data_IF_451652426927
#
_entry.id   IF_451652426927
#
_cell.length_a   1.000
_cell.length_b   1.000
_cell.length_c   1.000
_cell.angle_alpha   90.00
_cell.angle_beta   90.00
_cell.angle_gamma   90.00
#
_symmetry.space_group_name_H-M   'P 1'
#
loop_
_entity.id
_entity.type
_entity.pdbx_description
1 polymer ?
#
# COMPACT_ATOMS: atom_id res chain seq x y z
N UNK A 1 -1.51 -18.62 -6.34
CA UNK A 1 -0.71 -17.67 -6.25
C UNK A 1 -0.68 -17.12 -4.87
N UNK A 2 -0.11 -16.40 -4.45
CA UNK A 2 0.10 -15.74 -2.86
C UNK A 2 0.49 -14.12 -3.09
N UNK A 3 -0.41 -13.68 -2.09
CA UNK A 3 0.09 -12.40 -2.48
C UNK A 3 0.44 -11.68 -1.18
N UNK A 4 2.06 -11.01 -1.19
CA UNK A 4 2.89 -10.69 -0.45
C UNK A 4 2.03 -8.91 -0.26
N UNK A 5 2.24 -8.50 1.37
CA UNK A 5 1.75 -7.04 1.22
C UNK A 5 3.37 -6.41 2.49
N UNK A 6 3.81 -5.71 1.97
CA UNK A 6 5.01 -5.16 2.51
C UNK A 6 4.32 -4.35 3.52
N UNK A 7 4.62 -4.26 5.41
CA UNK A 7 3.98 -3.36 6.09
C UNK A 7 4.81 -3.36 6.58
N UNK A 8 5.74 -3.92 7.08
CA UNK A 8 7.06 -3.65 7.98
C UNK A 8 8.06 -2.27 8.31
N UNK A 9 7.25 -1.32 6.92
CA UNK A 9 7.82 -0.24 6.52
C UNK A 9 7.50 0.72 8.14
N UNK A 10 8.09 1.78 8.15
CA UNK A 10 8.66 2.65 9.49
C UNK A 10 7.81 3.54 9.35
N UNK A 11 7.16 4.00 7.91
CA UNK A 11 6.16 5.20 7.82
C UNK A 11 6.48 6.49 8.06
N UNK A 12 8.11 6.93 8.23
CA UNK A 12 8.45 7.90 8.81
C UNK A 12 7.73 9.35 8.13
N UNK A 13 7.41 9.50 7.00
CA UNK A 13 6.90 10.64 6.19
C UNK A 13 5.28 10.42 6.51
N UNK A 14 4.88 9.63 7.15
CA UNK A 14 3.72 9.74 7.56
C UNK A 14 3.60 10.21 9.17
N UNK A 15 4.43 10.43 9.45
CA UNK A 15 4.37 10.75 11.11
C UNK A 15 3.69 12.16 10.94
N UNK A 16 2.80 12.51 12.15
CA UNK A 16 2.79 11.58 13.10
C UNK A 16 1.63 10.32 13.77
N UNK A 17 0.84 10.51 12.51
CA UNK A 17 0.09 9.38 12.36
C UNK A 17 0.45 7.69 12.92
N UNK A 18 1.77 7.54 12.19
CA UNK A 18 2.49 5.87 12.17
C UNK A 18 2.89 6.05 13.73
N UNK A 19 2.85 6.78 14.75
CA UNK A 19 3.18 6.99 16.18
C UNK A 19 2.07 6.21 16.67
N UNK A 20 0.48 6.37 16.11
CA UNK A 20 -0.55 6.00 16.57
C UNK A 20 -0.96 4.28 16.08
N UNK A 21 -0.74 4.07 14.78
CA UNK A 21 -0.75 3.22 13.97
C UNK A 21 0.17 2.51 13.05
N UNK A 22 0.87 1.49 12.52
CA UNK A 22 1.30 1.14 11.31
C UNK A 22 0.45 0.98 10.00
N UNK A 23 1.34 1.75 9.57
CA UNK A 23 0.59 2.76 7.97
C UNK A 23 0.04 2.03 7.31
N UNK A 24 -0.15 0.57 7.17
CA UNK A 24 -1.07 -0.17 6.72
C UNK A 24 -2.33 -0.32 7.45
N UNK A 25 -2.22 -0.28 8.38
CA UNK A 25 -3.49 -0.26 9.34
C UNK A 25 -4.64 1.35 9.67
N UNK A 26 -3.79 2.36 9.15
CA UNK A 26 -4.50 3.44 9.16
C UNK A 26 -5.71 3.42 8.43
N UNK A 27 -6.72 4.07 9.12
CA UNK A 27 -7.94 3.72 8.50
C UNK A 27 -8.24 4.58 7.25
N UNK A 28 -8.80 3.79 5.88
CA UNK A 28 -9.48 4.77 4.81
C UNK A 28 -10.97 4.09 4.90
N UNK A 29 -11.34 5.63 4.63
CA UNK A 29 -12.76 5.42 5.38
C UNK A 29 -13.17 4.61 6.52
N UNK A 30 -13.75 3.38 7.00
CA UNK A 30 -14.25 3.11 8.14
C UNK A 30 -13.18 1.87 7.86
N UNK A 31 -12.37 1.29 6.94
CA UNK A 31 -11.63 0.06 7.76
C UNK A 31 -9.97 0.16 7.19
N UNK A 32 -9.27 -0.28 8.33
CA UNK A 32 -7.94 -0.14 7.48
C UNK A 32 -7.21 -0.67 6.27
N UNK A 33 -6.59 0.61 5.73
CA UNK A 33 -6.44 0.52 4.52
C UNK A 33 -5.61 -0.71 3.45
N UNK A 34 -4.69 -1.93 4.39
CA UNK A 34 -4.83 -3.13 3.98
C UNK A 34 -5.74 -3.93 3.72
N UNK A 35 -6.88 -3.98 4.63
CA UNK A 35 -8.35 -4.56 4.14
C UNK A 35 -8.79 -4.26 2.38
N UNK A 36 -8.51 -3.08 2.70
CA UNK A 36 -8.83 -2.49 1.38
C UNK A 36 -7.73 -3.20 -0.01
N UNK A 37 -6.90 -3.27 0.25
CA UNK A 37 -5.94 -4.18 -0.75
C UNK A 37 -5.97 -5.86 -0.91
N UNK A 38 -6.25 -6.29 0.35
CA UNK A 38 -7.15 -7.23 0.72
C UNK A 38 -8.18 -7.40 0.31
N UNK A 39 -9.37 -6.88 0.19
CA UNK A 39 -10.37 -7.16 -0.92
C UNK A 39 -10.52 -7.19 -1.76
N UNK A 40 -9.73 -6.41 -2.28
CA UNK A 40 -9.46 -5.75 -4.21
C UNK A 40 -9.34 -7.48 -4.54
N UNK A 41 -8.06 -7.75 -3.80
CA UNK A 41 -7.42 -9.67 -4.26
C UNK A 41 -7.92 -10.59 -4.35
N UNK A 42 -8.96 -10.44 -3.20
CA UNK A 42 -10.28 -11.69 -2.67
C UNK A 42 -11.19 -10.86 -3.93
N UNK A 43 -11.30 -9.94 -4.79
CA UNK A 43 -12.18 -10.09 -5.87
C UNK A 43 -11.24 -10.78 -7.01
N UNK A 44 -10.15 -10.50 -7.00
CA UNK A 44 -9.10 -11.32 -8.38
C UNK A 44 -8.75 -12.64 -8.17
N UNK A 45 -9.55 -13.49 -6.94
CA UNK A 45 -9.37 -14.75 -6.50
C UNK A 45 -8.30 -15.03 -5.71
N UNK A 46 -7.43 -14.45 -5.37
CA UNK A 46 -6.31 -14.29 -4.48
C UNK A 46 -6.72 -14.69 -3.54
N UNK A 47 -6.27 -15.50 -2.35
CA UNK A 47 -6.71 -16.19 -1.15
C UNK A 47 -6.06 -16.77 0.04
N UNK A 48 -4.37 -16.34 -0.55
CA UNK A 48 -3.75 -16.59 0.38
C UNK A 48 -2.64 -15.49 0.52
N UNK A 49 -2.34 -14.66 1.77
CA UNK A 49 -1.93 -13.85 2.28
C UNK A 49 -0.31 -13.60 2.98
N UNK A 50 0.28 -13.13 2.31
CA UNK A 50 1.93 -12.70 3.48
C UNK A 50 1.79 -11.38 3.82
N UNK A 51 1.83 -11.26 5.44
CA UNK A 51 1.97 -9.70 5.53
C UNK A 51 3.25 -9.70 6.24
N UNK A 52 4.08 -8.32 6.00
CA UNK A 52 5.76 -8.53 7.00
C UNK A 52 5.30 -7.57 8.01
N UNK A 53 5.52 -7.52 9.08
CA UNK A 53 5.31 -6.39 10.11
C UNK A 53 6.78 -6.34 10.88
N UNK A 54 6.59 -5.32 11.72
CA UNK A 54 7.81 -4.74 12.46
C UNK A 54 7.55 -3.89 13.85
N UNK A 55 6.68 -3.04 13.68
CA UNK A 55 6.74 -1.85 14.76
C UNK A 55 4.69 -2.01 15.23
N UNK A 56 4.64 -1.61 16.61
CA UNK A 56 3.19 -1.63 16.81
C UNK A 56 2.45 -3.21 16.80
N UNK A 57 3.40 -4.35 17.45
CA UNK A 57 2.57 -5.46 17.21
C UNK A 57 1.33 -5.46 17.98
N UNK A 58 0.53 -5.16 18.92
CA UNK A 58 -0.31 -4.86 19.66
C UNK A 58 -1.67 -4.69 18.51
N UNK A 59 -1.19 -3.78 17.75
CA UNK A 59 -2.22 -2.84 16.70
C UNK A 59 -2.51 -3.61 15.42
N UNK A 60 -1.51 -4.86 15.08
CA UNK A 60 -1.33 -5.83 14.27
C UNK A 60 -2.87 -7.24 14.97
N UNK A 61 -2.64 -7.28 16.12
CA UNK A 61 -3.08 -8.43 16.84
C UNK A 61 -5.25 -7.90 17.36
N UNK A 62 -4.99 -6.74 17.52
CA UNK A 62 -6.13 -5.94 17.43
C UNK A 62 -6.91 -5.74 16.38
N UNK A 63 -5.88 -5.36 14.75
CA UNK A 63 -6.57 -5.66 13.64
C UNK A 63 -7.10 -6.76 13.21
N UNK A 64 -6.16 -7.90 13.58
CA UNK A 64 -6.37 -9.29 12.84
C UNK A 64 -5.98 -9.91 13.88
N UNK A 65 -6.90 -9.90 15.00
CA UNK A 65 -7.31 -11.17 16.15
C UNK A 65 -7.25 -12.69 15.53
N UNK A 66 -7.55 -13.17 14.64
CA UNK A 66 -7.49 -14.42 14.34
C UNK A 66 -6.41 -14.18 12.76
N UNK A 67 -5.66 -15.17 12.50
CA UNK A 67 -4.99 -15.42 11.56
C UNK A 67 -5.56 -15.22 9.94
N UNK A 68 -6.49 -14.77 10.20
CA UNK A 68 -7.36 -14.82 8.77
C UNK A 68 -8.33 -13.49 8.61
N UNK A 69 -8.37 -13.47 6.96
CA UNK A 69 -9.34 -12.00 6.64
C UNK A 69 -10.05 -12.70 5.40
N UNK A 70 -11.40 -12.55 6.06
CA UNK A 70 -12.64 -12.63 5.47
C UNK A 70 -12.30 -14.61 4.76
N UNK A 71 -12.52 -15.69 5.91
CA UNK A 71 -11.71 -16.67 5.78
C UNK A 71 -10.72 -16.93 4.93
N UNK A 72 -9.81 -16.09 4.42
CA UNK A 72 -8.30 -16.35 3.60
C UNK A 72 -7.68 -16.33 4.87
N UNK A 73 -6.67 -17.17 5.06
CA UNK A 73 -5.61 -16.81 5.62
C UNK A 73 -4.41 -16.32 5.56
N UNK A 74 -3.81 -15.29 6.64
CA UNK A 74 -3.13 -14.43 7.06
C UNK A 74 -1.72 -14.68 7.61
N UNK A 75 -0.89 -15.14 6.90
CA UNK A 75 0.63 -15.56 7.46
C UNK A 75 1.63 -13.90 7.96
N UNK A 76 1.12 -13.88 8.61
CA UNK A 76 2.31 -12.41 9.42
C UNK A 76 3.78 -13.16 9.39
N UNK A 77 4.88 -12.22 8.79
CA UNK A 77 6.06 -12.25 9.03
C UNK A 77 7.01 -11.17 9.84
N UNK A 78 6.59 -11.54 10.93
CA UNK A 78 7.34 -10.33 12.28
C UNK A 78 8.85 -10.36 11.98
N UNK A 79 9.07 -8.95 11.61
CA UNK A 79 10.29 -8.19 11.60
C UNK A 79 10.99 -7.55 12.77
N UNK A 80 11.88 -7.99 13.48
CA UNK A 80 12.80 -6.98 14.68
C UNK A 80 13.01 -5.87 14.48
N UNK A 81 13.42 -5.92 12.89
CA UNK A 81 14.05 -4.56 12.55
C UNK A 81 13.48 -4.69 10.99
N UNK A 82 13.25 -3.87 10.39
CA UNK A 82 12.61 -3.48 8.72
C UNK A 82 13.99 -4.29 8.20
N UNK A 83 13.65 -5.05 7.37
CA UNK A 83 14.50 -5.60 6.38
C UNK A 83 14.68 -4.59 5.52
N UNK A 84 13.73 -3.85 4.61
CA UNK A 84 13.85 -3.12 3.41
C UNK A 84 13.10 -4.29 2.32
N UNK A 85 12.74 -3.71 1.16
CA UNK A 85 11.72 -4.95 0.44
C UNK A 85 12.34 -5.77 0.10
N UNK A 86 13.46 -5.96 0.06
CA UNK A 86 14.08 -7.35 -0.69
C UNK A 86 14.60 -8.41 0.60
N UNK A 87 14.75 -7.77 1.63
CA UNK A 87 14.82 -9.17 2.94
C UNK A 87 13.72 -9.43 3.12
N UNK A 88 12.19 -8.46 3.48
CA UNK A 88 11.48 -8.84 4.08
C UNK A 88 10.90 -9.83 3.03
N UNK A 89 11.19 -9.83 1.19
CA UNK A 89 10.89 -11.15 0.30
C UNK A 89 11.98 -12.59 0.67
N UNK A 90 12.93 -12.02 0.76
CA UNK A 90 13.75 -13.24 1.20
C UNK A 90 13.26 -13.92 2.52
N UNK A 91 13.00 -13.48 3.69
CA UNK A 91 12.22 -13.42 4.45
C UNK A 91 10.73 -14.83 4.61
N UNK A 92 10.07 -14.50 3.78
CA UNK A 92 8.91 -15.29 3.47
C UNK A 92 9.20 -16.04 2.41
N UNK A 93 10.24 -16.22 1.85
CA UNK A 93 10.68 -17.85 0.65
C UNK A 93 10.16 -19.05 0.74
N UNK A 94 10.14 -19.28 2.31
CA UNK A 94 9.65 -20.66 2.38
C UNK A 94 8.46 -20.66 2.94
N UNK A 95 7.35 -19.88 2.61
CA UNK A 95 5.75 -19.84 2.09
C UNK A 95 5.61 -19.72 0.86
N UNK A 96 6.21 -19.67 -0.04
CA UNK A 96 6.10 -19.31 -0.92
C UNK A 96 6.01 -20.42 -2.45
N UNK A 97 5.24 -20.88 -2.99
CA UNK A 97 4.96 -21.96 -3.97
C UNK A 97 6.13 -22.03 -4.83
N UNK A 98 6.81 -22.83 -5.31
CA UNK A 98 7.78 -22.75 -6.39
C UNK A 98 7.61 -22.99 -7.61
N UNK A 99 6.35 -23.23 -8.00
CA UNK A 99 5.47 -23.19 -9.42
C UNK A 99 4.72 -22.07 -9.66
N UNK A 100 4.57 -21.18 -8.96
CA UNK A 100 3.68 -20.43 -9.17
C UNK A 100 4.66 -18.38 -9.06
N UNK A 101 4.19 -17.52 -9.41
CA UNK A 101 5.06 -16.08 -9.15
C UNK A 101 4.10 -15.29 -8.12
N UNK A 102 4.93 -14.80 -7.03
CA UNK A 102 4.56 -14.32 -5.76
C UNK A 102 4.14 -12.80 -6.57
N UNK A 103 2.78 -12.33 -5.84
CA UNK A 103 1.96 -11.29 -6.19
C UNK A 103 3.09 -10.48 -4.97
N UNK A 104 3.75 -9.37 -5.45
CA UNK A 104 4.48 -8.24 -4.58
C UNK A 104 3.30 -6.73 -4.36
N UNK A 105 3.00 -6.50 -3.13
CA UNK A 105 2.11 -4.87 -3.52
C UNK A 105 2.66 -4.42 -2.04
N UNK A 106 3.04 -2.96 -2.24
CA UNK A 106 3.34 -2.10 -1.26
C UNK A 106 2.43 -1.60 -0.41
N UNK A 107 2.44 -1.94 0.76
CA UNK A 107 1.61 -1.69 1.95
C UNK A 107 1.04 -0.22 1.87
N UNK A 108 1.64 0.69 1.38
CA UNK A 108 1.18 2.20 0.91
C UNK A 108 0.58 2.44 0.13
N UNK A 109 -0.09 1.61 -0.44
CA UNK A 109 -0.51 1.88 -2.37
C UNK A 109 -1.76 1.39 -2.15
N UNK A 110 -2.88 2.32 -2.43
CA UNK A 110 -4.39 1.63 -2.93
C UNK A 110 -4.48 1.65 -4.56
N UNK A 111 -5.06 0.14 -4.95
CA UNK A 111 -5.44 -0.12 -6.59
C UNK A 111 -6.01 -0.30 -7.16
N UNK A 112 -6.50 -0.65 -8.29
CA UNK A 112 -7.29 -1.88 -8.54
C UNK A 112 -6.35 -1.90 -10.30
N UNK A 113 -5.22 -1.81 -10.06
CA UNK A 113 -4.37 -2.65 -10.91
C UNK A 113 -4.73 -4.28 -11.24
N UNK A 114 -4.68 -4.60 -12.84
CA UNK A 114 -5.79 -5.94 -12.83
C UNK A 114 -4.42 -6.79 -12.58
N UNK A 115 -4.55 -7.65 -11.54
CA UNK A 115 -3.44 -8.62 -11.80
C UNK A 115 -3.68 -9.92 -12.94
N UNK A 116 -4.54 -9.82 -13.44
CA UNK A 116 -4.69 -11.08 -13.95
C UNK A 116 -4.18 -10.63 -15.97
N UNK A 117 -4.11 -9.24 -16.00
CA UNK A 117 -3.28 -8.84 -17.12
C UNK A 117 -2.24 -8.82 -16.80
N UNK A 118 -1.49 -8.10 -15.64
CA UNK A 118 0.04 -8.06 -15.04
C UNK A 118 0.36 -10.01 -15.26
N UNK A 119 0.00 -10.39 -15.02
CA UNK A 119 0.41 -12.08 -14.79
C UNK A 119 -0.25 -12.65 -16.48
N UNK A 120 -0.94 -12.57 -17.09
CA UNK A 120 -0.85 -12.76 -18.51
C UNK A 120 0.49 -12.32 -19.29
N UNK A 121 0.71 -10.71 -18.93
CA UNK A 121 2.44 -10.33 -19.87
C UNK A 121 3.15 -11.03 -18.73
N UNK A 122 3.69 -11.03 -17.80
CA UNK A 122 4.39 -12.07 -17.38
C UNK A 122 4.81 -13.17 -17.83
N UNK A 123 3.91 -13.93 -18.22
CA UNK A 123 3.50 -15.32 -18.79
C UNK A 123 4.24 -15.58 -20.09
N UNK A 124 3.80 -14.48 -20.75
CA UNK A 124 4.05 -14.15 -22.75
C UNK A 124 5.33 -13.45 -22.86
N UNK A 125 5.62 -13.02 -21.97
CA UNK A 125 7.09 -12.14 -21.87
C UNK A 125 8.33 -12.79 -21.88
N UNK A 126 7.90 -14.04 -20.95
CA UNK A 126 9.08 -14.78 -20.04
C UNK A 126 9.76 -13.97 -19.71
N UNK A 127 9.00 -13.15 -19.07
CA UNK A 127 10.14 -12.54 -17.36
C UNK A 127 10.22 -12.91 -15.88
N UNK A 128 10.84 -12.79 -15.25
CA UNK A 128 10.94 -13.52 -14.34
C UNK A 128 10.69 -12.37 -12.87
N UNK A 129 10.51 -11.00 -13.50
CA UNK A 129 10.05 -9.98 -12.75
C UNK A 129 9.52 -9.29 -13.74
N UNK A 130 7.96 -9.19 -13.16
CA UNK A 130 6.95 -7.97 -14.06
C UNK A 130 6.59 -6.84 -13.11
N UNK A 131 6.77 -5.70 -13.28
CA UNK A 131 6.83 -4.46 -12.96
C UNK A 131 5.25 -3.63 -13.22
N UNK A 132 4.18 -3.63 -12.44
CA UNK A 132 3.21 -2.69 -12.72
C UNK A 132 3.61 -1.08 -12.92
N UNK A 133 3.30 -0.05 -13.83
CA UNK A 133 4.04 1.09 -14.25
C UNK A 133 3.07 1.81 -14.60
N UNK A 134 3.46 3.27 -14.28
CA UNK A 134 2.48 4.07 -14.62
C UNK A 134 3.20 5.24 -15.24
N UNK A 135 2.78 6.64 -16.50
CA UNK A 135 3.70 7.46 -17.59
C UNK A 135 2.80 8.33 -16.42
N UNK A 136 1.75 8.58 -16.34
CA UNK A 136 1.12 9.85 -15.53
C UNK A 136 1.66 10.56 -14.31
N UNK A 137 2.08 11.59 -14.27
CA UNK A 137 2.45 11.96 -12.98
C UNK A 137 3.55 10.98 -11.79
N UNK A 138 4.28 12.09 -11.10
CA UNK A 138 5.12 11.35 -10.33
C UNK A 138 6.64 11.19 -10.48
N UNK A 139 7.37 10.90 -9.85
CA UNK A 139 9.10 10.38 -9.93
C UNK A 139 9.10 9.17 -11.05
N UNK A 140 9.43 9.82 -12.57
CA UNK A 140 9.52 8.92 -13.44
C UNK A 140 11.12 8.02 -12.78
N UNK A 141 11.17 6.97 -12.53
CA UNK A 141 12.39 7.08 -12.11
C UNK A 141 12.78 5.28 -12.29
N UNK A 142 11.64 4.68 -13.66
CA UNK A 142 12.07 3.46 -14.45
C UNK A 142 12.06 3.90 -15.72
N UNK A 143 13.02 3.41 -16.53
CA UNK A 143 13.50 3.22 -17.75
C UNK A 143 12.86 2.05 -18.28
N UNK A 144 11.84 2.42 -19.44
CA UNK A 144 10.84 1.37 -19.94
C UNK A 144 10.58 1.62 -21.63
N UNK A 145 11.19 -0.11 -22.20
CA UNK A 145 11.03 0.41 -23.56
C UNK A 145 9.30 -0.59 -24.01
N UNK A 146 8.67 0.45 -24.36
CA UNK A 146 7.05 0.16 -24.69
C UNK A 146 7.18 -0.74 -25.92
N UNK A 147 7.98 -0.52 -26.61
CA UNK A 147 7.87 -1.32 -28.10
C UNK A 147 8.12 -3.06 -27.67
N UNK A 148 9.39 -3.19 -26.87
CA UNK A 148 9.87 -4.96 -26.31
C UNK A 148 8.67 -5.20 -25.23
N UNK A 149 8.15 -4.07 -23.91
CA UNK A 149 7.52 -4.61 -22.78
C UNK A 149 8.85 -5.00 -21.90
N UNK A 150 10.12 -4.21 -21.94
CA UNK A 150 11.12 -4.42 -20.97
C UNK A 150 11.27 -3.84 -20.01
N UNK A 151 11.55 -3.73 -19.17
CA UNK A 151 12.17 -2.75 -18.17
C UNK A 151 14.06 -2.04 -17.97
N UNK A 152 14.43 -1.20 -18.59
CA UNK A 152 16.06 -0.63 -19.55
C UNK A 152 16.55 0.14 -18.42
N UNK A 153 15.99 0.24 -17.49
CA UNK A 153 17.05 0.92 -16.58
C UNK A 153 15.85 1.11 -14.86
N UNK A 154 16.80 1.54 -14.21
CA UNK A 154 15.74 1.66 -12.84
C UNK A 154 16.79 3.11 -12.10
N UNK A 155 15.97 4.09 -11.46
CA UNK A 155 16.70 5.11 -10.78
C UNK A 155 18.02 5.66 -11.09
N UNK A 156 17.85 5.98 -12.73
CA UNK A 156 19.44 5.64 -13.28
C UNK A 156 20.19 4.68 -13.50
N UNK A 157 20.36 3.76 -12.54
CA UNK A 157 21.42 3.35 -12.24
C UNK A 157 22.29 2.77 -12.88
N UNK A 158 21.57 2.21 -14.32
CA UNK A 158 22.63 0.96 -15.64
C UNK A 158 22.92 2.61 -16.66
N UNK A 159 22.74 3.88 -16.38
CA UNK A 159 22.94 5.38 -16.98
C UNK A 159 22.30 5.04 -18.46
N UNK A 160 21.71 3.92 -19.03
CA UNK A 160 20.51 3.57 -19.80
C UNK A 160 19.65 4.66 -20.25
N UNK A 161 18.86 4.72 -19.11
CA UNK A 161 17.38 6.00 -19.72
C UNK A 161 17.11 6.55 -18.49
N UNK A 162 17.06 7.69 -17.92
CA UNK A 162 16.13 8.98 -17.25
C UNK A 162 15.35 8.15 -16.51
N UNK A 163 14.59 7.67 -17.11
CA UNK A 163 13.15 7.27 -16.25
C UNK A 163 12.00 8.02 -17.21
N UNK A 164 11.24 7.11 -17.23
CA UNK A 164 10.20 7.30 -18.17
C UNK A 164 8.74 7.04 -17.81
N UNK A 165 8.96 5.93 -16.94
CA UNK A 165 7.87 5.74 -15.55
C UNK A 165 8.14 5.80 -14.59
N UNK A 166 7.03 5.63 -13.52
CA UNK A 166 6.91 5.47 -12.77
C UNK A 166 6.74 3.73 -12.12
N UNK A 167 7.08 3.08 -10.97
CA UNK A 167 6.55 1.91 -10.27
C UNK A 167 5.77 2.22 -9.94
N UNK A 168 4.90 1.65 -9.81
CA UNK A 168 3.29 1.37 -9.33
C UNK A 168 2.90 0.88 -7.95
N UNK A 169 3.93 0.08 -7.14
CA UNK A 169 3.97 -0.58 -6.11
C UNK A 169 3.76 -1.79 -6.42
N UNK A 170 3.46 -2.62 -7.50
CA UNK A 170 2.56 -3.95 -7.60
C UNK A 170 3.86 -4.48 -8.59
N UNK A 171 4.12 -5.98 -8.00
CA UNK A 171 4.88 -6.59 -9.30
C UNK A 171 4.39 -7.66 -9.28
N UNK A 172 4.98 -9.13 -10.18
CA UNK A 172 4.80 -10.34 -9.79
C UNK A 172 6.45 -10.59 -9.96
N UNK A 173 7.09 -11.89 -9.14
CA UNK A 173 8.14 -12.38 -9.30
C UNK A 173 8.08 -13.79 -8.76
N UNK A 174 8.61 -14.55 -10.04
CA UNK A 174 9.15 -15.95 -9.93
C UNK A 174 9.93 -16.55 -8.49
N UNK A 175 9.41 -17.54 -8.28
CA UNK A 175 10.28 -17.98 -6.73
C UNK A 175 11.98 -18.48 -7.32
N UNK A 176 12.32 -18.53 -8.64
CA UNK A 176 13.74 -18.79 -8.81
C UNK A 176 14.51 -17.16 -9.20
N UNK A 177 13.91 -16.18 -8.48
CA UNK A 177 14.80 -15.03 -8.19
C UNK A 177 15.49 -15.35 -6.89
N UNK A 178 14.56 -15.98 -6.02
CA UNK A 178 15.61 -16.09 -5.06
C UNK A 178 17.00 -16.30 -4.84
N UNK A 179 17.19 -16.75 -5.77
CA UNK A 179 18.68 -17.41 -6.25
C UNK A 179 19.79 -16.49 -6.08
N UNK A 180 19.22 -15.13 -6.54
CA UNK A 180 20.14 -14.28 -6.64
C UNK A 180 19.76 -12.99 -5.49
N UNK A 181 19.16 -13.47 -4.30
CA UNK A 181 19.69 -12.48 -3.24
C UNK A 181 20.98 -12.73 -2.87
N UNK A 182 21.28 -11.48 -1.92
CA UNK A 182 22.91 -11.61 -1.24
C UNK A 182 22.61 -12.41 -0.19
N UNK A 183 23.69 -12.84 0.89
CA UNK A 183 23.53 -13.81 2.07
C UNK A 183 22.96 -12.55 3.01
N UNK A 184 23.07 -11.52 2.82
CA UNK A 184 22.85 -10.57 4.06
C UNK A 184 21.21 -10.72 4.04
N UNK A 185 20.75 -10.19 5.19
CA UNK A 185 19.57 -10.57 5.62
C UNK A 185 18.10 -8.89 5.23
N UNK A 186 19.26 -7.96 5.17
CA UNK A 186 18.58 -6.36 5.19
C UNK A 186 18.84 -5.90 3.92
N UNK A 187 18.30 -6.02 2.88
CA UNK A 187 18.78 -5.56 1.29
C UNK A 187 17.57 -5.20 0.50
N UNK A 188 17.48 -4.08 -0.13
CA UNK A 188 16.57 -3.86 -1.37
C UNK A 188 16.82 -4.62 -2.61
N UNK A 189 15.65 -4.92 -3.20
CA UNK A 189 15.34 -5.47 -3.71
C UNK A 189 15.70 -5.04 -5.09
N UNK A 190 15.63 -3.84 -5.18
CA UNK A 190 16.26 -3.30 -6.56
C UNK A 190 17.60 -3.51 -7.25
N UNK A 191 18.55 -3.50 -6.52
CA UNK A 191 19.64 -4.31 -7.07
C UNK A 191 19.67 -5.76 -7.68
N UNK A 192 19.02 -6.46 -7.47
CA UNK A 192 18.46 -7.70 -7.96
C UNK A 192 17.63 -7.60 -9.11
N UNK A 193 16.57 -6.52 -8.97
CA UNK A 193 16.40 -6.40 -10.82
C UNK A 193 17.29 -5.60 -11.39
N UNK A 194 17.89 -5.09 -10.87
CA UNK A 194 19.07 -4.25 -11.96
C UNK A 194 20.30 -5.36 -13.06
N UNK A 195 20.24 -6.61 -11.63
CA UNK A 195 20.99 -7.47 -12.83
C UNK A 195 19.68 -8.42 -13.41
N UNK A 196 18.85 -8.53 -13.25
CA UNK A 196 18.14 -8.84 -14.03
C UNK A 196 17.27 -8.28 -15.27
N UNK A 197 17.21 -6.66 -15.36
CA UNK A 197 17.49 -5.78 -16.07
C UNK A 197 18.47 -5.81 -17.33
N UNK A 198 19.69 -6.65 -16.92
CA UNK A 198 21.04 -6.71 -17.82
C UNK A 198 20.28 -7.96 -18.29
N UNK A 199 20.56 -8.59 -18.07
CA UNK A 199 19.57 -10.01 -18.57
C UNK A 199 18.01 -10.18 -18.96
N UNK A 200 17.66 -8.98 -19.47
CA UNK A 200 16.13 -9.07 -20.24
C UNK A 200 15.51 -9.44 -19.57
N UNK A 201 15.34 -9.68 -18.12
CA UNK A 201 14.17 -10.95 -17.63
C UNK A 201 13.50 -10.25 -16.38
N UNK A 202 13.48 -8.54 -16.49
CA UNK A 202 12.20 -7.48 -16.02
C UNK A 202 11.84 -6.92 -17.07
N UNK A 203 10.31 -7.41 -16.70
CA UNK A 203 9.26 -6.27 -17.69
C UNK A 203 8.21 -5.80 -17.10
N UNK A 204 7.68 -4.66 -17.79
CA UNK A 204 6.66 -4.18 -17.48
C UNK A 204 4.95 -4.30 -18.32
N UNK A 205 4.45 -3.38 -16.96
CA UNK A 205 3.10 -2.97 -17.85
C UNK A 205 2.60 -1.73 -17.71
N UNK A 206 1.93 -0.70 -18.46
CA UNK A 206 1.59 0.50 -17.96
C UNK A 206 -0.15 0.31 -17.85
N UNK A 207 -0.35 1.40 -16.69
CA UNK A 207 -1.79 0.95 -15.92
C UNK A 207 -1.97 2.60 -15.29
N UNK A 208 -1.74 3.88 -16.60
CA UNK A 208 -2.39 4.67 -15.97
C UNK A 208 -3.94 5.06 -16.37
N UNK A 209 -5.06 4.03 -16.49
CA UNK A 209 -6.22 3.97 -16.51
C UNK A 209 -6.50 3.34 -14.63
N UNK A 210 -5.76 2.79 -14.02
CA UNK A 210 -6.12 2.00 -12.92
C UNK A 210 -6.19 3.22 -12.57
N UNK A 211 -7.00 2.93 -11.06
CA UNK A 211 -7.06 4.16 -9.82
C UNK A 211 -6.05 3.30 -9.13
N UNK A 212 -4.77 4.72 -8.56
CA UNK A 212 -3.80 4.70 -7.70
C UNK A 212 -3.98 5.57 -6.89
N UNK A 213 -3.33 5.50 -5.24
CA UNK A 213 -3.22 6.60 -4.59
C UNK A 213 -2.43 5.79 -3.73
N UNK A 214 -1.02 6.95 -3.58
CA UNK A 214 -0.03 6.54 -2.52
C UNK A 214 -0.41 7.56 -1.35
N UNK A 215 -0.32 6.72 -0.15
CA UNK A 215 -1.08 7.02 1.02
C UNK A 215 0.68 7.34 1.88
N UNK A 216 1.52 8.10 1.65
CA UNK A 216 3.01 8.68 1.61
C UNK A 216 3.53 9.42 2.99
N UNK A 217 2.28 10.32 2.84
CA UNK A 217 2.09 11.66 3.99
C UNK A 217 0.74 11.85 4.59
N UNK A 218 1.05 12.52 5.23
CA UNK A 218 -0.68 13.19 6.23
C UNK A 218 -1.21 14.24 4.97
N UNK A 219 -0.99 14.69 4.00
CA UNK A 219 -0.98 15.40 2.72
C UNK A 219 -1.61 14.39 1.77
N UNK A 220 -0.90 13.57 1.24
CA UNK A 220 -1.52 12.82 0.34
C UNK A 220 -2.25 11.39 0.73
N UNK A 221 -2.37 11.84 1.92
CA UNK A 221 -3.28 10.53 2.73
C UNK A 221 -4.55 10.94 2.62
N UNK A 222 -4.64 12.33 3.38
CA UNK A 222 -6.11 13.53 3.11
C UNK A 222 -6.55 13.47 2.00
N UNK A 223 -5.67 13.69 0.73
CA UNK A 223 -5.83 13.97 -0.55
C UNK A 223 -6.62 12.59 -1.09
N UNK A 224 -5.94 11.55 -0.64
CA UNK A 224 -6.24 10.25 -1.50
C UNK A 224 -7.81 10.39 -0.82
N UNK A 225 -8.15 10.02 0.19
CA UNK A 225 -9.70 10.10 0.99
C UNK A 225 -10.87 10.73 0.42
N UNK A 226 -9.80 12.18 0.06
CA UNK A 226 -10.97 13.01 -0.13
C UNK A 226 -11.17 13.13 -1.75
N UNK A 227 -10.19 12.52 -2.50
CA UNK A 227 -10.30 11.91 -4.13
C UNK A 227 -11.33 10.91 -4.35
N UNK A 228 -11.27 9.80 -3.26
CA UNK A 228 -11.85 8.51 -3.10
C UNK A 228 -13.54 8.94 -3.25
N UNK A 229 -14.25 8.41 -4.14
CA UNK A 229 -15.34 8.51 -4.27
C UNK A 229 -15.81 6.96 -3.25
N UNK A 230 -16.90 7.30 -1.88
CA UNK A 230 -17.55 6.10 -0.91
C UNK A 230 -18.61 6.44 -0.74
N UNK A 231 -19.72 5.73 -0.77
CA UNK A 231 -20.87 6.27 0.20
C UNK A 231 -20.55 6.12 1.46
N UNK A 232 -19.45 5.55 2.13
CA UNK A 232 -19.56 5.05 3.60
C UNK A 232 -18.63 6.39 4.36
N UNK A 233 -18.57 7.49 4.09
CA UNK A 233 -17.94 8.87 4.46
C UNK A 233 -18.53 8.87 5.80
N UNK A 234 -19.69 8.73 6.77
CA UNK A 234 -19.90 8.57 8.09
C UNK A 234 -20.34 7.14 8.52
N UNK A 235 -19.61 7.23 9.65
CA UNK A 235 -20.00 5.34 10.05
C UNK A 235 -21.17 5.72 10.69
N UNK A 236 -22.24 4.65 10.69
CA UNK A 236 -23.75 4.87 11.07
C UNK A 236 -23.79 4.93 12.75
N UNK A 237 -22.10 4.33 13.79
CA UNK A 237 -22.08 4.83 15.23
C UNK A 237 -21.32 5.92 15.33
N UNK A 238 -21.42 6.79 14.27
CA UNK A 238 -20.52 8.17 14.57
C UNK A 238 -21.63 9.11 15.39
N UNK A 239 -21.63 9.61 16.52
CA UNK A 239 -22.52 11.02 16.93
C UNK A 239 -22.39 12.17 16.91
N UNK A 240 -23.16 12.84 15.86
CA UNK A 240 -22.95 13.94 15.51
C UNK A 240 -24.33 15.00 15.54
N UNK A 241 -23.66 16.10 16.56
CA UNK A 241 -24.74 17.06 16.96
C UNK A 241 -25.63 17.80 16.53
N UNK A 242 -26.80 18.05 16.35
CA UNK A 242 -27.25 19.30 15.48
C UNK A 242 -27.14 20.70 15.41
N UNK A 243 -26.16 21.02 16.05
CA UNK A 243 -25.22 21.92 15.98
C UNK A 243 -23.99 21.77 15.46
N UNK A 244 -23.24 21.02 14.45
CA UNK A 244 -21.97 20.75 14.17
C UNK A 244 -22.46 20.82 12.54
N UNK A 245 -22.02 21.52 11.88
CA UNK A 245 -21.39 21.91 10.73
C UNK A 245 -20.52 21.05 9.67
N UNK A 246 -20.35 20.12 9.11
CA UNK A 246 -19.51 18.88 8.37
C UNK A 246 -19.65 19.49 6.60
N UNK A 247 -18.58 19.67 5.77
CA UNK A 247 -18.58 19.66 4.98
C UNK A 247 -18.55 18.18 4.05
N UNK A 248 -19.16 17.78 2.64
CA UNK A 248 -19.71 16.83 2.33
C UNK A 248 -18.60 15.79 2.16
N UNK A 249 -17.03 16.36 1.73
CA UNK A 249 -16.03 15.27 2.19
C UNK A 249 -15.34 14.99 2.99
N UNK A 250 -16.25 15.64 3.95
CA UNK A 250 -15.30 14.71 6.01
C UNK A 250 -15.82 13.70 5.72
N UNK A 251 -14.93 12.79 6.26
CA UNK A 251 -14.64 11.20 6.28
C UNK A 251 -14.80 11.12 7.93
N UNK A 252 -15.60 10.73 8.82
CA UNK A 252 -16.17 10.44 10.38
C UNK A 252 -16.27 8.81 10.22
N UNK A 253 -14.84 8.69 11.48
CA UNK A 253 -15.07 7.05 11.74
C UNK A 253 -16.19 6.78 12.90
N UNK A 254 -16.04 5.08 12.97
CA UNK A 254 -16.76 4.55 13.54
C UNK A 254 -16.44 5.49 15.29
N UNK A 255 -18.10 5.18 16.23
CA UNK A 255 -18.01 5.88 17.44
C UNK A 255 -16.93 7.27 17.59
N UNK A 256 -17.30 8.06 16.53
CA UNK A 256 -16.65 9.68 16.90
C UNK A 256 -17.77 10.09 17.29
N UNK A 257 -17.37 11.21 18.04
CA UNK A 257 -18.10 11.91 18.63
C UNK A 257 -18.13 13.66 18.29
N UNK A 258 -18.66 13.87 17.91
CA UNK A 258 -18.60 15.36 17.01
C UNK A 258 -19.65 16.37 17.33
N UNK A 259 -19.34 16.83 18.55
CA UNK A 259 -20.01 17.91 19.51
C UNK A 259 -20.62 19.25 18.66
N UNK A 260 -22.12 20.06 19.41
CA UNK A 260 -22.21 21.18 19.01
C UNK A 260 -20.79 22.30 19.37
N UNK A 261 -21.31 23.05 17.69
CA UNK A 261 -19.82 24.49 17.52
C UNK A 261 -18.60 23.66 16.78
N UNK A 262 -18.51 22.51 16.42
CA UNK A 262 -18.07 22.15 15.18
C UNK A 262 -18.31 22.57 14.22
N UNK A 263 -16.72 23.01 12.97
CA UNK A 263 -17.10 23.18 11.75
C UNK A 263 -16.16 22.62 11.17
N UNK A 264 -16.31 21.12 10.12
CA UNK A 264 -15.26 20.34 9.67
C UNK A 264 -15.29 20.83 8.38
N UNK A 265 -14.31 20.86 7.55
CA UNK A 265 -14.49 20.99 6.11
C UNK A 265 -12.74 20.22 5.36
N UNK A 266 -12.88 19.21 4.71
CA UNK A 266 -12.05 18.35 4.20
C UNK A 266 -11.35 17.98 5.56
N UNK A 267 -11.97 17.07 6.13
CA UNK A 267 -11.35 16.53 7.79
C UNK A 267 -11.89 15.42 7.89
N UNK A 268 -10.56 14.26 8.16
CA UNK A 268 -10.52 12.90 8.32
C UNK A 268 -10.71 12.93 10.07
N UNK A 269 -11.92 12.58 10.50
CA UNK A 269 -11.91 11.91 12.08
C UNK A 269 -11.54 10.27 12.01
N UNK A 270 -10.57 9.93 12.90
CA UNK A 270 -10.43 8.53 13.01
C UNK A 270 -11.57 8.07 13.97
N UNK A 271 -11.71 6.61 14.17
CA UNK A 271 -12.45 5.92 15.23
C UNK A 271 -12.17 6.08 16.03
N UNK A 272 -13.53 6.71 16.90
CA UNK A 272 -13.40 6.90 18.92
C UNK A 272 -12.86 8.02 18.92
N UNK A 273 -12.67 8.88 17.79
CA UNK A 273 -12.05 10.52 18.06
C UNK A 273 -13.17 11.46 19.05
N UNK A 274 -13.06 11.88 19.80
CA UNK A 274 -13.53 13.01 20.42
C UNK A 274 -13.31 14.51 20.10
N UNK A 275 -13.88 15.11 19.25
CA UNK A 275 -13.16 16.60 18.33
C UNK A 275 -13.82 17.26 19.71
N UNK A 276 -13.32 18.58 19.69
CA UNK A 276 -13.59 19.51 20.69
C UNK A 276 -13.83 20.85 20.14
N UNK A 277 -14.96 21.14 20.29
CA UNK A 277 -15.93 22.72 19.28
C UNK A 277 -14.23 23.62 18.97
N UNK A 278 -14.78 23.68 17.59
CA UNK A 278 -13.78 24.47 16.35
C UNK A 278 -14.04 24.07 15.45
N UNK A 279 -13.51 25.08 15.08
CA UNK A 279 -13.03 25.06 13.19
C UNK A 279 -12.24 23.97 12.82
N UNK A 280 -12.03 23.56 11.92
CA UNK A 280 -11.15 22.75 11.23
C UNK A 280 -11.32 22.35 9.98
N UNK A 281 -10.59 22.78 9.35
CA UNK A 281 -10.17 22.28 7.65
C UNK A 281 -8.76 22.00 7.35
N UNK A 282 -9.10 20.70 6.18
CA UNK A 282 -7.95 19.99 5.93
C UNK A 282 -7.47 19.22 6.79
N UNK A 283 -7.99 18.56 7.92
CA UNK A 283 -7.67 18.18 9.25
C UNK A 283 -7.84 16.48 9.32
N UNK A 284 -6.73 16.02 9.84
CA UNK A 284 -6.72 15.00 10.22
C UNK A 284 -6.96 14.89 11.97
N UNK A 285 -7.95 14.84 12.27
CA UNK A 285 -8.46 14.33 13.40
C UNK A 285 -8.33 12.70 14.46
N UNK A 286 -7.79 12.72 15.26
CA UNK A 286 -7.58 11.77 15.76
C UNK A 286 -7.82 11.54 17.47
N UNK A 287 -7.87 10.17 18.16
CA UNK A 287 -7.91 10.47 19.54
C UNK A 287 -6.71 10.80 20.35
N UNK A 288 -5.63 10.97 19.67
CA UNK A 288 -4.47 11.02 20.49
C UNK A 288 -3.54 12.61 19.86
N UNK A 289 -4.16 12.83 18.46
CA UNK A 289 -3.09 13.78 17.77
C UNK A 289 -3.86 14.51 16.63
N UNK A 290 -3.86 16.48 16.73
CA UNK A 290 -4.53 16.47 15.55
C UNK A 290 -3.61 17.12 14.51
N UNK A 291 -3.74 16.89 13.00
CA UNK A 291 -2.79 17.07 11.77
C UNK A 291 -3.73 17.90 11.18
N UNK A 292 -2.80 19.43 11.28
CA UNK A 292 -3.56 20.61 10.72
C UNK A 292 -2.53 20.62 8.89
N UNK A 293 -3.24 20.60 8.31
CA UNK A 293 -2.64 20.86 6.55
C UNK A 293 -2.75 21.73 6.26
#
# INVERSE_FOLDING_TARGET
MKAFILGAGLGTRLAPLTHILPKPLVPVFQKPLIQHTMDFYIRCGIRDFIVNTSCLPLMWERAFPEPTYRGCPVYFSQEEEPLDSGGGVKKIMPQVPQDEPLLVHNGDILTDIPVAELLAAHKRNGNLVTLALRSLDGKRNVGFDEATGKVTDMRHALGVNPGTHQFAGVYLMDPCVAELFPEDDKFSIVPVWLELIKRGKVGGVVFDWAAWHEIGSPEMYLDAVLEMSSRERIHPSATIASGADLGEDCVVGQDAVIPAGCVLDDCIVWPRTHVQPGTYRRCILTPRINVQL
#
